data_IF_025880726333
#
_entry.id   IF_025880726333
#
_cell.length_a   1.000
_cell.length_b   1.000
_cell.length_c   1.000
_cell.angle_alpha   90.00
_cell.angle_beta   90.00
_cell.angle_gamma   90.00
#
_symmetry.space_group_name_H-M   'P 1'
#
loop_
_entity.id
_entity.type
_entity.pdbx_description
1 polymer ?
#
# COMPACT_ATOMS: atom_id res chain seq x y z
N UNK A 1 1.03 5.09 41.89
CA UNK A 1 1.26 3.39 41.66
C UNK A 1 0.29 3.97 40.16
N UNK A 2 1.46 4.45 38.43
CA UNK A 2 0.00 4.35 37.30
C UNK A 2 0.84 2.98 36.95
N UNK A 3 -0.46 1.83 36.97
CA UNK A 3 -0.34 0.78 35.96
C UNK A 3 -0.36 0.97 34.53
N UNK A 4 0.79 0.96 33.63
CA UNK A 4 0.33 1.19 32.07
C UNK A 4 -0.31 -0.42 31.89
N UNK A 5 -1.17 0.04 31.34
CA UNK A 5 -2.01 -0.85 30.96
C UNK A 5 -1.27 -1.94 29.50
N UNK A 6 -0.61 -3.50 29.50
CA UNK A 6 0.06 -3.67 29.07
C UNK A 6 -0.47 -3.93 27.60
N UNK A 7 -1.55 -3.83 27.40
CA UNK A 7 -2.80 -3.90 26.17
C UNK A 7 -3.81 -2.72 26.04
N UNK A 8 -2.97 -1.30 26.61
CA UNK A 8 -2.63 -0.14 25.85
C UNK A 8 -3.07 0.14 24.19
N UNK A 9 -4.05 -0.39 23.77
CA UNK A 9 -4.18 -0.66 22.32
C UNK A 9 -3.26 0.10 21.57
N UNK A 10 -2.35 -0.67 21.11
CA UNK A 10 -1.64 -0.28 20.37
C UNK A 10 -2.33 0.00 18.79
N UNK A 11 -3.03 1.43 18.62
CA UNK A 11 -3.70 1.94 17.57
C UNK A 11 -2.50 1.74 16.33
N UNK A 12 -2.18 0.53 15.54
CA UNK A 12 -1.58 0.04 14.55
C UNK A 12 -2.41 0.27 13.36
N UNK A 13 -1.51 1.69 12.85
CA UNK A 13 -2.52 2.26 11.47
C UNK A 13 -2.76 1.04 10.68
N UNK A 14 -3.47 0.85 9.93
CA UNK A 14 -3.94 -0.41 9.18
C UNK A 14 -3.09 -0.18 8.22
N UNK A 15 -1.76 -1.63 8.53
CA UNK A 15 -0.23 -1.68 7.82
C UNK A 15 -1.18 -1.63 6.00
N UNK A 16 0.09 -1.47 5.56
CA UNK A 16 -0.64 -1.84 4.04
C UNK A 16 -1.04 -2.75 3.45
N UNK A 17 -1.71 -3.12 2.58
CA UNK A 17 -1.50 -4.42 1.99
C UNK A 17 -2.74 -4.37 0.68
N UNK A 18 -1.97 -5.40 0.36
CA UNK A 18 -2.18 -5.42 -1.35
C UNK A 18 -1.22 -4.90 -2.38
N UNK A 19 -2.07 -4.50 -3.70
CA UNK A 19 -1.70 -3.58 -4.43
C UNK A 19 -1.90 -2.05 -4.63
N UNK A 20 -1.09 -1.15 -4.98
CA UNK A 20 -0.71 0.33 -5.09
C UNK A 20 -0.15 0.72 -6.01
N UNK A 21 -1.11 2.33 -6.40
CA UNK A 21 0.13 2.94 -7.29
C UNK A 21 0.33 4.18 -6.81
N UNK A 22 2.35 3.98 -6.85
CA UNK A 22 3.06 5.15 -6.34
C UNK A 22 3.03 6.19 -7.45
N UNK A 23 2.77 7.55 -7.00
CA UNK A 23 2.56 8.79 -7.87
C UNK A 23 4.50 8.97 -7.82
N UNK A 24 4.89 9.23 -7.22
CA UNK A 24 6.45 9.83 -7.12
C UNK A 24 7.49 9.18 -7.96
N UNK A 25 7.01 7.44 -8.19
CA UNK A 25 7.89 6.46 -8.66
C UNK A 25 7.00 6.25 -10.31
N UNK A 26 5.55 6.29 -10.27
CA UNK A 26 5.06 5.83 -11.18
C UNK A 26 4.94 4.98 -11.34
N UNK A 27 5.32 3.52 -10.27
CA UNK A 27 4.90 2.14 -10.21
C UNK A 27 3.84 1.89 -9.68
N UNK A 28 3.55 0.25 -9.84
CA UNK A 28 2.95 -0.37 -9.06
C UNK A 28 3.10 -0.87 -7.88
N UNK A 29 3.40 -1.29 -6.66
CA UNK A 29 4.18 -1.26 -5.73
C UNK A 29 3.12 -2.30 -5.12
N UNK A 30 3.62 -3.77 -4.38
CA UNK A 30 2.82 -4.40 -3.45
C UNK A 30 3.25 -4.63 -1.95
N UNK A 31 2.54 -3.94 -0.74
CA UNK A 31 2.60 -4.00 0.30
C UNK A 31 1.92 -5.59 0.86
N UNK A 32 2.70 -6.53 2.07
CA UNK A 32 2.16 -7.22 2.84
C UNK A 32 2.39 -6.71 4.44
N UNK A 33 1.34 -6.76 5.15
CA UNK A 33 1.61 -6.15 6.44
C UNK A 33 2.67 -4.99 6.30
N UNK A 34 2.15 -4.07 5.22
CA UNK A 34 2.87 -2.94 5.46
C UNK A 34 4.46 -2.80 5.10
N UNK A 35 5.20 -4.01 4.86
CA UNK A 35 6.43 -4.01 4.07
C UNK A 35 6.16 -4.75 2.25
N UNK A 36 6.95 -3.46 1.90
CA UNK A 36 6.92 -3.44 0.59
C UNK A 36 7.84 -4.79 -0.13
N UNK A 37 7.26 -5.19 -1.28
CA UNK A 37 7.93 -7.12 -1.50
C UNK A 37 7.64 -6.52 -3.33
N UNK A 38 7.36 -6.06 -3.94
CA UNK A 38 7.14 -6.22 -5.50
C UNK A 38 7.06 -4.67 -6.41
N UNK A 39 7.53 -4.95 -7.22
CA UNK A 39 7.65 -3.24 -7.83
C UNK A 39 7.28 -3.79 -8.93
N UNK A 40 6.22 -2.98 -10.35
CA UNK A 40 6.38 -2.96 -11.86
C UNK A 40 6.07 -1.25 -12.00
N UNK A 41 7.19 -1.19 -13.29
CA UNK A 41 6.58 0.35 -14.34
C UNK A 41 5.66 0.19 -14.66
N UNK A 42 4.52 1.29 -14.39
CA UNK A 42 3.51 1.57 -15.36
C UNK A 42 3.10 0.93 -16.56
N UNK A 43 4.56 1.24 -17.07
CA UNK A 43 4.46 0.83 -18.78
C UNK A 43 4.79 -0.68 -18.89
N UNK A 44 5.60 -1.65 -17.95
CA UNK A 44 5.69 -2.79 -18.04
C UNK A 44 4.93 -3.59 -17.75
N UNK A 45 3.53 -3.32 -16.59
CA UNK A 45 2.65 -3.85 -16.37
C UNK A 45 1.66 -4.27 -16.94
N UNK A 46 1.10 -5.92 -16.92
CA UNK A 46 0.42 -6.65 -17.75
C UNK A 46 -1.00 -6.14 -17.79
N UNK A 47 -1.31 -6.02 -16.14
CA UNK A 47 -2.93 -5.55 -16.32
C UNK A 47 -3.19 -4.55 -17.53
N UNK A 48 -4.73 -4.90 -17.47
CA UNK A 48 -5.35 -4.06 -18.44
C UNK A 48 -5.63 -2.76 -17.83
N UNK A 49 -5.97 -1.88 -19.01
CA UNK A 49 -6.00 -0.40 -18.94
C UNK A 49 -7.25 -0.18 -17.38
N UNK A 50 -8.15 -0.56 -17.15
CA UNK A 50 -9.26 -0.34 -16.87
C UNK A 50 -8.49 -0.64 -14.94
N UNK A 51 -7.74 -1.02 -15.66
CA UNK A 51 -7.29 -2.20 -13.92
C UNK A 51 -6.40 -1.04 -13.35
N UNK A 52 -5.48 -0.60 -14.23
CA UNK A 52 -4.41 0.45 -14.15
C UNK A 52 -5.34 1.54 -13.64
N UNK A 53 -6.13 2.38 -14.36
CA UNK A 53 -6.76 3.86 -14.03
C UNK A 53 -7.86 3.03 -13.09
N UNK A 54 -8.15 2.06 -12.46
CA UNK A 54 -8.93 1.86 -11.40
C UNK A 54 -7.84 1.70 -9.82
N UNK A 55 -6.73 1.19 -10.14
CA UNK A 55 -5.75 1.39 -8.78
C UNK A 55 -5.32 2.79 -8.75
N UNK A 56 -5.12 3.70 -9.71
CA UNK A 56 -4.87 5.23 -9.79
C UNK A 56 -5.45 6.05 -9.13
N UNK A 57 -6.97 5.99 -8.90
CA UNK A 57 -7.87 6.52 -8.53
C UNK A 57 -7.92 5.79 -7.38
N UNK A 58 -8.37 4.51 -6.93
CA UNK A 58 -8.53 4.15 -5.91
C UNK A 58 -7.67 4.12 -4.49
N UNK A 59 -6.60 3.74 -5.20
CA UNK A 59 -4.93 2.87 -4.28
C UNK A 59 -3.70 3.75 -4.73
N UNK A 60 -4.01 5.27 -5.41
CA UNK A 60 -2.90 5.56 -5.21
C UNK A 60 -2.16 6.13 -3.90
N UNK A 61 -0.90 6.31 -3.74
CA UNK A 61 -0.11 6.55 -2.70
C UNK A 61 0.63 7.38 -3.33
N UNK A 62 1.72 8.29 -2.21
CA UNK A 62 2.18 9.51 -2.54
C UNK A 62 3.84 8.65 -2.19
#
# INVERSE_FOLDING_TARGET
>A
MVQMDLFSDFEQEPSLNGMYYERSTNRFVSFVLGRRYFEISFWECLGDKAWKEKLKRERAID
#
